data_IF_648073264818
#
_entry.id   IF_648073264818
#
_cell.length_a   1.000
_cell.length_b   1.000
_cell.length_c   1.000
_cell.angle_alpha   90.00
_cell.angle_beta   90.00
_cell.angle_gamma   90.00
#
_symmetry.space_group_name_H-M   'P 1'
#
loop_
_entity.id
_entity.type
_entity.pdbx_description
1 polymer ?
#
# COMPACT_ATOMS: atom_id res chain seq x y z
N UNK A 1 -9.20 -16.33 5.71
CA UNK A 1 -8.99 -16.02 7.68
C UNK A 1 -8.13 -14.80 7.01
N UNK A 2 -7.92 -13.29 8.08
CA UNK A 2 -7.21 -12.17 7.98
C UNK A 2 -6.18 -12.30 8.89
N UNK A 3 -5.49 -12.33 8.20
CA UNK A 3 -3.66 -12.39 9.09
C UNK A 3 -2.78 -11.58 8.62
N UNK A 4 -2.56 -10.96 10.01
CA UNK A 4 -1.70 -9.71 10.38
C UNK A 4 -0.64 -10.25 11.08
N UNK A 5 1.06 -10.21 9.94
CA UNK A 5 2.43 -10.20 10.69
C UNK A 5 2.44 -8.40 11.64
N UNK A 6 2.48 -8.65 13.06
CA UNK A 6 3.06 -7.47 13.47
C UNK A 6 5.00 -7.70 13.89
N UNK A 7 5.79 -6.82 13.65
CA UNK A 7 7.20 -6.92 13.70
C UNK A 7 7.07 -5.27 14.56
N UNK A 8 7.57 -5.98 16.14
CA UNK A 8 7.88 -4.31 16.99
C UNK A 8 8.62 -5.20 17.96
N UNK A 9 9.35 -4.29 18.29
CA UNK A 9 10.77 -4.21 19.50
C UNK A 9 9.96 -4.26 20.94
N UNK A 10 9.28 -3.20 20.99
CA UNK A 10 8.99 -3.01 22.50
C UNK A 10 7.38 -4.20 22.69
N UNK A 11 7.70 -4.63 23.61
CA UNK A 11 6.72 -5.91 23.91
C UNK A 11 5.21 -5.30 24.45
N UNK A 12 5.13 -3.83 25.35
CA UNK A 12 3.65 -2.91 25.61
C UNK A 12 3.33 -2.55 24.38
N UNK A 13 4.07 -2.14 23.22
CA UNK A 13 3.52 -1.56 22.03
C UNK A 13 3.03 -3.27 21.60
N UNK A 14 3.49 -3.95 21.21
CA UNK A 14 3.62 -5.17 20.62
C UNK A 14 2.28 -5.92 21.38
N UNK A 15 1.86 -6.28 22.22
CA UNK A 15 1.24 -6.70 22.62
C UNK A 15 -0.51 -5.60 22.79
N UNK A 16 -0.43 -4.55 22.95
CA UNK A 16 -1.33 -3.71 22.99
C UNK A 16 -1.66 -4.12 21.31
N UNK A 17 -1.27 -3.63 20.14
CA UNK A 17 -1.26 -4.10 18.89
C UNK A 17 -2.12 -5.47 18.50
N UNK A 18 -1.59 -6.26 19.17
CA UNK A 18 -1.89 -7.58 19.24
C UNK A 18 -3.24 -7.64 19.89
N UNK A 19 -3.73 -7.34 20.77
CA UNK A 19 -5.25 -7.68 21.58
C UNK A 19 -5.71 -7.17 20.61
N UNK A 20 -5.78 -5.87 20.15
CA UNK A 20 -6.64 -5.25 19.34
C UNK A 20 -7.00 -5.77 18.10
N UNK A 21 -5.97 -6.45 17.27
CA UNK A 21 -6.28 -7.33 16.61
C UNK A 21 -6.87 -8.91 16.60
N UNK A 22 -6.57 -9.44 17.69
CA UNK A 22 -7.08 -10.31 17.98
C UNK A 22 -9.01 -10.02 18.18
N UNK A 23 -9.20 -8.78 19.00
CA UNK A 23 -10.28 -8.46 19.07
C UNK A 23 -11.53 -8.22 17.89
N UNK A 24 -10.34 -7.71 16.35
CA UNK A 24 -11.35 -7.60 15.55
C UNK A 24 -11.42 -8.27 14.46
N UNK A 25 -11.11 -9.90 14.90
CA UNK A 25 -11.30 -10.87 14.16
C UNK A 25 -10.03 -11.15 13.25
N UNK A 26 -8.79 -10.72 13.46
CA UNK A 26 -7.79 -11.38 12.95
C UNK A 26 -6.64 -12.21 13.66
N UNK A 27 -6.15 -12.89 12.79
CA UNK A 27 -5.13 -14.02 13.21
C UNK A 27 -3.64 -13.11 13.16
N UNK A 28 -2.95 -13.50 14.18
CA UNK A 28 -1.98 -12.62 14.18
C UNK A 28 -0.37 -13.33 14.50
N UNK A 29 0.55 -13.19 13.61
CA UNK A 29 1.60 -13.39 13.66
C UNK A 29 2.91 -12.63 14.24
N UNK A 30 3.00 -13.02 15.64
CA UNK A 30 4.14 -12.02 16.40
C UNK A 30 5.65 -12.19 15.84
N UNK A 31 6.58 -10.99 15.50
CA UNK A 31 7.53 -10.63 15.76
C UNK A 31 8.44 -9.88 16.21
N UNK A 32 9.59 -10.10 17.21
CA UNK A 32 10.02 -9.21 18.03
C UNK A 32 11.23 -7.95 17.43
N UNK A 33 11.55 -8.78 16.20
CA UNK A 33 12.35 -7.72 15.06
C UNK A 33 12.88 -8.25 13.97
N UNK A 34 13.35 -7.56 13.24
CA UNK A 34 13.09 -7.88 11.94
C UNK A 34 13.87 -9.51 11.32
N UNK A 35 14.56 -10.08 11.74
CA UNK A 35 15.14 -10.87 11.41
C UNK A 35 13.50 -12.22 11.54
N UNK A 36 13.42 -12.27 12.72
CA UNK A 36 12.16 -12.95 12.89
C UNK A 36 10.79 -12.57 11.96
N UNK A 37 10.72 -11.64 11.83
CA UNK A 37 9.91 -10.99 10.77
C UNK A 37 10.17 -11.42 9.61
N UNK A 38 11.51 -11.47 9.02
CA UNK A 38 11.74 -12.23 7.67
C UNK A 38 11.78 -13.14 7.74
N UNK A 39 12.27 -14.58 8.68
CA UNK A 39 11.87 -15.78 9.04
C UNK A 39 10.16 -15.94 8.35
N UNK A 40 9.32 -15.67 9.93
CA UNK A 40 8.27 -15.52 9.92
C UNK A 40 7.24 -15.08 8.66
N UNK A 41 8.01 -14.16 7.91
CA UNK A 41 6.80 -13.71 6.39
C UNK A 41 7.33 -14.85 5.74
N UNK A 42 8.77 -15.75 5.22
CA UNK A 42 9.41 -16.62 4.56
C UNK A 42 7.65 -18.07 4.70
N UNK A 43 7.73 -18.32 6.10
CA UNK A 43 7.17 -19.19 6.48
C UNK A 43 5.78 -19.51 6.01
N UNK A 44 5.14 -18.27 6.28
CA UNK A 44 3.59 -17.95 5.90
C UNK A 44 3.15 -16.92 4.94
N UNK A 45 4.17 -16.46 3.56
CA UNK A 45 3.94 -15.56 2.98
C UNK A 45 2.26 -15.73 2.33
N UNK A 46 2.02 -16.95 2.39
CA UNK A 46 0.70 -17.49 1.68
C UNK A 46 -0.51 -17.29 2.52
N UNK A 47 0.26 -16.58 3.36
CA UNK A 47 -1.36 -16.60 4.56
C UNK A 47 -1.61 -15.65 5.11
N UNK A 48 -0.76 -14.42 5.23
CA UNK A 48 -0.25 -12.96 5.37
C UNK A 48 -1.00 -12.02 4.62
N UNK A 49 -1.87 -11.64 4.98
CA UNK A 49 -2.35 -10.49 4.23
C UNK A 49 -1.90 -9.35 4.31
N UNK A 50 -1.31 -8.42 5.25
CA UNK A 50 -1.16 -7.09 5.74
C UNK A 50 0.05 -7.45 7.32
N UNK A 51 1.33 -6.94 6.65
CA UNK A 51 2.21 -6.69 7.85
C UNK A 51 2.32 -5.32 8.21
N UNK A 52 2.65 -5.21 10.20
CA UNK A 52 2.70 -3.95 10.23
C UNK A 52 3.82 -4.11 10.90
N UNK A 53 5.51 -2.84 10.42
CA UNK A 53 6.70 -3.15 10.30
C UNK A 53 6.59 -1.80 11.31
N UNK A 54 7.54 -1.98 12.82
CA UNK A 54 8.07 -0.81 13.50
C UNK A 54 9.37 -0.10 12.38
N UNK A 55 9.28 1.19 12.42
CA UNK A 55 11.31 0.90 11.81
C UNK A 55 11.94 0.73 12.65
N UNK A 56 11.83 1.23 13.94
CA UNK A 56 13.50 1.52 14.63
C UNK A 56 13.75 -0.14 14.91
N UNK A 57 13.75 -1.15 15.13
CA UNK A 57 13.99 -2.53 14.99
C UNK A 57 15.26 -3.23 15.24
N UNK A 58 15.57 -3.59 16.10
CA UNK A 58 17.56 -4.20 16.46
C UNK A 58 17.77 -5.31 15.45
N UNK A 59 18.82 -5.32 15.08
CA UNK A 59 19.36 -6.63 14.23
C UNK A 59 18.77 -5.97 12.77
N UNK A 60 17.87 -5.83 12.31
CA UNK A 60 17.28 -5.76 10.94
C UNK A 60 16.17 -4.68 10.94
N UNK A 61 16.41 -3.42 10.47
CA UNK A 61 15.06 -2.51 10.63
C UNK A 61 14.19 -2.95 9.88
N UNK A 62 13.05 -1.93 10.08
CA UNK A 62 11.82 -2.26 9.13
C UNK A 62 12.08 -2.05 7.67
N UNK A 63 12.56 -1.11 7.67
CA UNK A 63 12.57 -0.67 6.19
C UNK A 63 13.20 -1.74 5.59
N UNK A 64 14.12 -2.45 5.62
CA UNK A 64 15.15 -3.48 5.34
C UNK A 64 13.57 -4.69 4.75
N UNK A 65 12.98 -4.72 6.25
CA UNK A 65 12.23 -6.12 6.04
C UNK A 65 11.22 -5.63 5.23
N UNK A 66 10.46 -4.41 4.99
CA UNK A 66 9.97 -3.34 3.97
C UNK A 66 10.36 -3.76 2.49
N UNK A 67 11.43 -3.88 2.37
CA UNK A 67 12.14 -3.77 0.91
C UNK A 67 12.20 -5.45 0.72
N UNK A 68 12.46 -6.27 1.75
CA UNK A 68 12.71 -7.80 1.64
C UNK A 68 11.15 -8.67 1.32
N UNK A 69 10.06 -7.78 2.08
CA UNK A 69 8.52 -8.11 1.70
C UNK A 69 8.32 -8.04 0.36
N UNK A 70 8.47 -6.41 -0.48
CA UNK A 70 8.37 -5.97 -1.57
C UNK A 70 8.80 -6.82 -2.28
N UNK A 71 10.09 -7.55 -2.32
CA UNK A 71 10.80 -8.04 -3.47
C UNK A 71 10.09 -9.43 -3.56
N UNK A 72 9.74 -10.21 -3.02
CA UNK A 72 8.52 -11.51 -2.78
C UNK A 72 7.33 -11.09 -3.27
N UNK A 73 6.62 -10.46 -2.79
CA UNK A 73 5.20 -9.97 -2.13
C UNK A 73 4.46 -8.53 -3.22
N UNK A 74 3.58 -7.99 -4.25
CA UNK A 74 3.36 -7.13 -4.54
C UNK A 74 2.22 -6.88 -4.05
N UNK A 75 1.17 -7.86 -3.28
CA UNK A 75 -0.02 -8.27 -2.61
C UNK A 75 0.08 -8.04 -1.45
N UNK A 76 1.05 -8.20 -0.86
CA UNK A 76 0.55 -8.05 0.65
C UNK A 76 0.79 -6.59 1.27
N UNK A 77 -0.43 -6.29 2.22
CA UNK A 77 -0.27 -4.67 2.55
C UNK A 77 0.31 -4.51 3.48
N UNK A 78 1.45 -3.49 3.45
CA UNK A 78 2.64 -3.22 4.28
C UNK A 78 2.18 -1.59 5.26
N UNK A 79 2.29 -1.61 6.57
CA UNK A 79 1.71 -0.89 7.11
C UNK A 79 3.72 -0.42 7.89
N UNK A 80 3.54 1.03 8.07
CA UNK A 80 5.03 0.94 9.16
C UNK A 80 4.10 1.88 10.15
N UNK A 81 5.35 1.35 11.41
CA UNK A 81 5.27 2.67 12.37
C UNK A 81 6.03 3.51 12.73
N UNK A 82 6.01 4.36 12.88
CA UNK A 82 7.05 5.49 13.13
C UNK A 82 7.39 6.55 14.36
N UNK A 83 8.09 6.88 14.64
CA UNK A 83 8.13 7.63 15.76
C UNK A 83 7.96 9.31 14.82
N UNK A 84 7.16 10.01 15.79
CA UNK A 84 6.84 11.56 15.23
C UNK A 84 7.70 12.50 14.85
N UNK A 85 8.54 12.39 15.29
CA UNK A 85 10.30 13.57 15.11
C UNK A 85 10.86 13.25 13.83
N UNK A 86 10.71 12.14 12.76
CA UNK A 86 11.32 12.18 11.80
C UNK A 86 9.99 12.18 10.13
N UNK A 87 9.88 13.32 9.76
CA UNK A 87 9.47 13.35 8.27
C UNK A 87 10.08 12.80 7.13
N UNK A 88 11.32 12.73 7.44
CA UNK A 88 12.17 11.38 6.29
C UNK A 88 11.52 10.15 6.77
N UNK A 89 11.68 9.70 7.96
CA UNK A 89 10.95 8.63 7.45
C UNK A 89 9.83 8.09 7.09
N UNK A 90 8.93 9.04 7.58
CA UNK A 90 7.54 8.02 6.78
C UNK A 90 7.93 8.36 4.97
N UNK A 91 8.57 9.31 4.46
CA UNK A 91 8.87 9.63 3.06
C UNK A 91 9.73 8.57 2.79
N UNK A 92 10.56 8.11 3.63
CA UNK A 92 11.62 6.80 3.69
C UNK A 92 11.15 5.41 3.32
N UNK A 93 10.28 5.30 4.13
CA UNK A 93 9.24 3.99 4.79
C UNK A 93 8.35 3.71 3.28
N UNK A 94 7.79 4.56 3.08
CA UNK A 94 6.95 4.64 1.85
C UNK A 94 7.27 4.19 0.35
N UNK A 95 8.39 5.49 0.24
CA UNK A 95 9.50 5.20 -0.81
C UNK A 95 9.95 3.97 -1.19
N UNK A 96 10.40 2.72 0.16
CA UNK A 96 10.99 1.88 0.09
C UNK A 96 9.68 0.71 -0.45
N UNK A 97 8.33 0.92 -0.53
CA UNK A 97 6.98 0.16 -0.73
C UNK A 97 6.20 -0.33 0.44
N UNK A 98 6.35 0.55 1.59
CA UNK A 98 5.42 0.70 2.14
C UNK A 98 3.22 1.18 1.58
N UNK A 99 2.21 0.52 1.96
CA UNK A 99 0.96 1.25 1.54
C UNK A 99 0.66 2.37 2.56
N UNK A 100 0.93 2.70 3.86
CA UNK A 100 0.94 3.41 5.04
C UNK A 100 1.31 3.47 6.07
N UNK A 101 1.39 4.21 6.70
CA UNK A 101 2.30 4.69 7.90
C UNK A 101 1.45 5.28 8.97
N UNK A 102 1.69 4.66 10.43
CA UNK A 102 1.07 5.08 11.72
C UNK A 102 1.99 5.77 12.33
N UNK A 103 2.51 7.10 12.95
CA UNK A 103 2.92 7.68 13.93
C UNK A 103 2.97 7.62 14.81
N UNK A 104 3.49 6.99 15.81
CA UNK A 104 3.46 6.68 17.44
C UNK A 104 3.45 7.99 18.20
N UNK A 105 2.69 8.19 19.33
CA UNK A 105 1.94 7.04 19.47
C UNK A 105 0.63 7.31 18.89
N UNK A 106 0.28 6.10 18.82
CA UNK A 106 -1.42 6.31 17.85
C UNK A 106 -2.62 5.53 18.62
N UNK A 107 -3.21 5.90 18.46
CA UNK A 107 -4.96 5.08 18.88
C UNK A 107 -5.04 3.72 18.21
N UNK A 108 -5.79 2.59 19.36
CA UNK A 108 -6.44 1.25 18.26
C UNK A 108 -6.96 1.35 17.17
N UNK A 109 -7.69 2.48 17.51
CA UNK A 109 -8.64 2.57 15.79
C UNK A 109 -8.33 3.48 15.42
N UNK A 110 -7.29 4.19 15.28
CA UNK A 110 -6.69 4.82 14.29
C UNK A 110 -6.06 3.43 12.94
N UNK A 111 -4.94 2.60 13.91
CA UNK A 111 -4.42 1.64 13.05
C UNK A 111 -5.50 0.63 12.88
N UNK A 112 -6.25 0.62 13.24
CA UNK A 112 -7.29 -0.57 13.19
C UNK A 112 -7.66 -0.03 11.72
N UNK A 113 -8.53 1.00 11.59
CA UNK A 113 -9.11 1.64 10.40
C UNK A 113 -8.18 1.67 9.13
N UNK A 114 -6.89 1.92 9.55
CA UNK A 114 -5.86 1.62 8.32
C UNK A 114 -5.65 0.14 7.75
N UNK A 115 -5.46 -1.05 8.96
CA UNK A 115 -5.49 -2.46 8.49
C UNK A 115 -6.44 -2.74 7.47
N UNK A 116 -7.93 -2.12 8.24
CA UNK A 116 -8.94 -2.56 7.71
C UNK A 116 -9.24 -2.25 6.01
N UNK A 117 -8.59 -1.11 6.18
CA UNK A 117 -8.84 -0.27 4.57
C UNK A 117 -7.66 -1.06 3.84
N UNK A 118 -6.49 -1.31 4.14
CA UNK A 118 -5.69 -2.35 3.37
C UNK A 118 -6.18 -3.87 3.05
N UNK A 119 -6.50 -4.09 4.29
CA UNK A 119 -7.30 -5.42 3.93
C UNK A 119 -8.66 -5.35 3.12
N UNK A 120 -9.28 -4.76 2.92
CA UNK A 120 -10.38 -4.76 1.98
C UNK A 120 -9.94 -4.91 0.93
N UNK A 121 -8.58 -4.14 0.24
CA UNK A 121 -8.26 -4.40 -1.14
C UNK A 121 -7.39 -5.59 -1.41
N UNK A 122 -6.12 -5.78 -0.32
CA UNK A 122 -5.77 -7.49 -0.15
C UNK A 122 -7.00 -8.49 -0.74
N UNK A 123 -8.55 -8.24 -0.29
CA UNK A 123 -9.15 -9.36 0.05
C UNK A 123 -10.04 -9.23 -1.22
N UNK A 124 -10.02 -8.31 -1.93
CA UNK A 124 -11.30 -8.27 -3.18
C UNK A 124 -10.55 -8.49 -4.21
N UNK A 125 -8.76 -8.92 -4.34
CA UNK A 125 -8.32 -9.81 -5.18
C UNK A 125 -8.40 -11.28 -5.48
N UNK A 126 -9.28 -11.79 -3.89
CA UNK A 126 -9.68 -13.12 -4.31
C UNK A 126 -10.97 -13.59 -4.55
N UNK A 127 -11.76 -12.92 -4.52
CA UNK A 127 -13.74 -13.23 -5.06
C UNK A 127 -13.61 -12.93 -6.41
N UNK A 128 -12.83 -12.60 -6.96
CA UNK A 128 -13.82 -12.32 -8.98
C UNK A 128 -13.56 -13.81 -9.46
N UNK A 129 -13.85 -15.01 -8.90
CA UNK A 129 -14.14 -15.97 -9.68
C UNK A 129 -15.98 -16.38 -9.94
N UNK A 130 -16.92 -15.04 -10.09
CA UNK A 130 -17.99 -15.08 -10.54
C UNK A 130 -18.48 -14.01 -11.16
N UNK A 131 -18.81 -13.93 -12.25
CA UNK A 131 -19.83 -13.36 -13.49
C UNK A 131 -18.29 -13.08 -14.30
N UNK A 132 -18.62 -13.34 -16.11
CA UNK A 132 -18.23 -13.03 -16.78
C UNK A 132 -18.78 -11.36 -17.22
N UNK A 133 -17.52 -10.45 -17.21
CA UNK A 133 -18.00 -9.15 -17.65
C UNK A 133 -17.48 -9.00 -18.99
N UNK A 134 -18.36 -7.72 -20.40
CA UNK A 134 -17.30 -8.93 -21.38
C UNK A 134 -16.05 -7.31 -21.77
N UNK A 135 -16.12 -6.54 -20.71
CA UNK A 135 -15.09 -5.27 -20.63
C UNK A 135 -14.22 -4.94 -19.36
N UNK A 136 -13.25 -5.97 -19.22
CA UNK A 136 -12.95 -5.98 -17.47
C UNK A 136 -11.37 -4.60 -17.73
N UNK A 137 -11.09 -4.50 -18.92
CA UNK A 137 -9.44 -4.31 -19.66
C UNK A 137 -9.92 -2.06 -20.20
N UNK A 138 -9.47 -1.52 -19.52
CA UNK A 138 -9.43 -0.27 -20.29
C UNK A 138 -8.08 0.30 -20.33
N UNK A 139 -7.75 0.07 -22.02
CA UNK A 139 -7.12 0.85 -22.88
C UNK A 139 -6.63 2.27 -22.86
N UNK A 140 -6.02 3.21 -22.11
CA UNK A 140 -5.62 4.28 -22.56
C UNK A 140 -4.08 4.50 -23.41
N UNK A 141 -3.90 4.69 -24.44
CA UNK A 141 -2.42 5.25 -24.70
C UNK A 141 -1.78 3.58 -25.45
N UNK A 142 -0.44 3.96 -24.84
CA UNK A 142 0.35 2.37 -24.66
C UNK A 142 -0.18 1.71 -23.49
N UNK A 143 -0.97 1.84 -22.85
CA UNK A 143 -1.05 1.02 -21.14
C UNK A 143 -2.41 0.41 -21.49
N UNK A 144 -2.85 -0.68 -20.69
CA UNK A 144 -3.91 -1.61 -21.04
C UNK A 144 -3.79 -1.83 -19.04
N UNK A 145 -4.91 -1.26 -18.41
CA UNK A 145 -5.01 -1.77 -17.22
C UNK A 145 -6.52 -2.96 -17.28
N UNK A 146 -6.07 -4.17 -16.85
CA UNK A 146 -6.83 -5.21 -16.55
C UNK A 146 -7.36 -5.28 -15.19
N UNK A 147 -8.32 -5.00 -14.90
CA UNK A 147 -9.27 -5.23 -13.21
C UNK A 147 -9.53 -6.30 -13.14
N UNK A 148 -9.66 -7.20 -14.15
CA UNK A 148 -9.63 -8.75 -13.27
C UNK A 148 -8.79 -9.12 -13.27
N UNK A 149 -7.53 -9.30 -13.74
CA UNK A 149 -6.20 -9.64 -13.41
C UNK A 149 -5.04 -9.00 -12.49
N UNK A 150 -6.06 -7.53 -12.22
CA UNK A 150 -5.48 -6.84 -11.47
C UNK A 150 -3.82 -6.13 -12.11
N UNK A 151 -4.01 -6.11 -13.28
CA UNK A 151 -2.97 -6.31 -14.22
C UNK A 151 -2.44 -4.53 -14.92
N UNK A 152 -1.35 -4.17 -15.24
CA UNK A 152 -1.00 -3.16 -15.63
C UNK A 152 -0.12 -3.81 -17.19
N UNK A 153 -0.08 -3.12 -18.45
CA UNK A 153 0.64 -3.25 -18.96
C UNK A 153 0.67 -2.39 -20.23
N UNK A 154 2.61 -1.63 -20.00
CA UNK A 154 2.75 -0.52 -21.04
C UNK A 154 3.52 -1.24 -22.50
N UNK A 155 2.79 -0.72 -23.50
CA UNK A 155 3.11 -1.20 -24.82
C UNK A 155 3.10 -2.96 -24.95
N UNK A 156 2.12 -3.77 -23.85
CA UNK A 156 2.46 -5.09 -24.23
C UNK A 156 3.18 -5.89 -22.90
N UNK A 157 4.02 -5.14 -22.37
CA UNK A 157 4.93 -5.42 -20.97
C UNK A 157 4.37 -5.37 -19.92
N UNK A 158 4.46 -6.12 -18.92
CA UNK A 158 3.93 -6.14 -17.78
C UNK A 158 4.45 -5.07 -16.91
N UNK A 159 3.39 -4.52 -16.05
CA UNK A 159 4.21 -3.04 -14.87
C UNK A 159 4.19 -3.70 -13.42
N UNK A 160 5.10 -3.81 -12.82
CA UNK A 160 4.65 -4.20 -11.33
C UNK A 160 3.86 -3.45 -10.54
N UNK A 161 2.93 -3.52 -9.92
CA UNK A 161 2.37 -2.55 -9.51
C UNK A 161 1.86 -3.18 -7.72
N UNK A 162 2.31 -2.29 -6.84
CA UNK A 162 1.19 -2.66 -5.76
C UNK A 162 -0.27 -2.62 -5.74
N UNK A 163 -1.01 -3.15 -4.57
CA UNK A 163 -2.34 -2.80 -4.61
C UNK A 163 -2.81 -1.50 -4.64
N UNK A 164 -2.30 -0.89 -3.69
CA UNK A 164 -2.37 0.77 -3.75
C UNK A 164 -2.36 1.29 -4.60
N UNK A 165 -1.06 0.97 -5.67
CA UNK A 165 -0.80 1.69 -6.98
C UNK A 165 -1.51 1.59 -8.13
N UNK A 166 -1.80 0.08 -7.64
CA UNK A 166 -2.62 -0.54 -8.87
C UNK A 166 -4.50 0.29 -8.56
N UNK A 167 -4.33 0.60 -7.55
CA UNK A 167 -6.16 1.37 -7.42
C UNK A 167 -6.25 2.83 -7.57
N UNK A 168 -5.01 3.38 -7.38
CA UNK A 168 -4.52 4.90 -7.77
C UNK A 168 -4.63 4.48 -9.44
N UNK A 169 -4.03 3.83 -10.37
CA UNK A 169 -4.26 3.77 -11.84
C UNK A 169 -5.39 3.17 -12.25
N UNK A 170 -6.37 2.81 -11.42
CA UNK A 170 -7.89 2.37 -11.48
C UNK A 170 -8.90 3.64 -11.23
N UNK A 171 -8.38 4.33 -10.71
CA UNK A 171 -8.77 5.70 -10.18
C UNK A 171 -8.83 6.92 -11.77
N UNK A 172 -7.45 7.10 -12.19
CA UNK A 172 -7.59 7.80 -12.95
C UNK A 172 -7.83 7.13 -14.15
N UNK A 173 -7.94 5.93 -14.76
CA UNK A 173 -8.04 5.43 -15.69
C UNK A 173 -9.95 5.76 -15.97
N UNK A 174 -10.79 5.71 -15.13
CA UNK A 174 -11.53 5.31 -14.89
C UNK A 174 -12.47 7.05 -14.70
N UNK A 175 -11.13 7.82 -14.72
CA UNK A 175 -11.45 9.55 -14.76
C UNK A 175 -10.25 10.56 -15.64
N UNK A 176 -10.26 9.65 -17.34
CA UNK A 176 -8.93 10.46 -17.87
C UNK A 176 -9.49 11.48 -18.16
N UNK A 177 -8.43 12.53 -18.34
CA UNK A 177 -8.27 13.91 -18.52
C UNK A 177 -8.70 14.75 -17.49
N UNK A 178 -9.48 14.55 -16.53
CA UNK A 178 -9.73 14.88 -15.52
C UNK A 178 -9.02 15.14 -14.24
N UNK A 179 -8.76 16.63 -13.59
CA UNK A 179 -7.86 16.62 -12.45
C UNK A 179 -8.67 16.18 -10.69
N UNK A 180 -7.94 15.32 -10.85
CA UNK A 180 -8.38 14.55 -9.59
C UNK A 180 -7.46 14.91 -8.07
N UNK A 181 -8.03 15.69 -6.83
CA UNK A 181 -7.90 16.43 -5.87
C UNK A 181 -7.12 15.43 -5.04
N UNK A 182 -6.14 15.10 -4.41
CA UNK A 182 -5.26 14.42 -3.34
C UNK A 182 -6.50 14.06 -2.44
N UNK A 183 -7.53 14.64 -1.79
CA UNK A 183 -8.62 14.22 -0.93
C UNK A 183 -9.38 13.03 -1.75
N UNK A 184 -9.78 13.26 -2.90
CA UNK A 184 -10.66 12.38 -3.68
C UNK A 184 -9.91 11.00 -3.96
N UNK A 185 -8.58 11.21 -4.33
CA UNK A 185 -7.49 9.63 -4.71
C UNK A 185 -7.49 8.91 -3.08
N UNK A 186 -7.20 10.16 -1.92
CA UNK A 186 -7.22 9.23 -0.94
C UNK A 186 -7.92 8.56 -0.23
N UNK A 187 -9.99 9.41 -0.44
CA UNK A 187 -11.33 8.66 -0.02
C UNK A 187 -11.39 7.65 -1.08
N UNK A 188 -10.95 7.46 -2.37
CA UNK A 188 -11.05 6.28 -3.54
C UNK A 188 -10.06 5.12 -2.67
N UNK A 189 -8.81 5.54 -2.66
CA UNK A 189 -7.63 4.28 -2.28
C UNK A 189 -7.81 3.86 -0.87
N UNK A 190 -8.09 5.09 0.52
CA UNK A 190 -8.16 4.83 1.69
C UNK A 190 -9.09 4.23 2.20
N UNK A 191 -10.10 5.33 1.69
CA UNK A 191 -11.95 5.05 2.60
C UNK A 191 -11.94 6.30 2.86
N UNK A 192 -13.58 6.32 2.82
CA UNK A 192 -13.54 7.81 3.76
C UNK A 192 -13.14 8.58 5.04
N UNK A 193 -13.49 6.41 5.68
CA UNK A 193 -12.81 7.10 7.30
C UNK A 193 -11.30 7.06 7.47
N UNK A 194 -10.60 7.21 6.25
CA UNK A 194 -8.93 7.84 6.17
C UNK A 194 -8.48 8.95 6.85
N UNK A 195 -7.84 8.59 8.18
CA UNK A 195 -7.95 10.03 8.64
C UNK A 195 -6.08 10.41 8.38
N UNK A 196 -5.46 9.98 7.66
CA UNK A 196 -3.75 9.97 7.22
C UNK A 196 -3.70 11.24 6.33
N UNK A 197 -1.90 11.05 6.30
CA UNK A 197 -1.45 12.61 5.63
C UNK A 197 -1.75 12.17 4.52
N UNK A 198 -1.99 13.21 3.81
CA UNK A 198 -2.13 13.12 1.88
C UNK A 198 -1.13 13.10 1.18
N UNK A 199 0.09 13.19 1.73
CA UNK A 199 1.41 13.04 1.40
C UNK A 199 1.64 11.74 1.17
N UNK A 200 0.56 10.41 1.86
CA UNK A 200 1.21 8.93 1.20
C UNK A 200 0.06 9.22 -0.21
N UNK A 201 -0.36 9.68 -0.79
CA UNK A 201 -0.85 9.84 -1.84
C UNK A 201 0.20 10.75 -3.02
N UNK A 202 1.24 11.65 -2.49
CA UNK A 202 2.38 12.53 -3.51
C UNK A 202 3.19 10.83 -3.65
N UNK A 203 3.66 10.43 -2.31
CA UNK A 203 4.37 9.15 -2.64
C UNK A 203 4.04 7.95 -3.61
N UNK A 204 3.26 8.01 -3.47
CA UNK A 204 2.34 6.52 -4.29
C UNK A 204 2.67 6.78 -5.65
N UNK A 205 2.22 8.27 -5.78
CA UNK A 205 2.54 9.04 -7.41
C UNK A 205 3.72 9.12 -8.00
N UNK A 206 4.32 9.45 -7.07
CA UNK A 206 5.99 9.26 -7.49
C UNK A 206 6.63 8.07 -7.67
N UNK A 207 5.73 6.90 -7.44
CA UNK A 207 6.66 5.99 -7.40
C UNK A 207 5.65 5.27 -8.34
N UNK A 208 4.29 5.33 -8.96
CA UNK A 208 4.18 5.25 -10.07
C UNK A 208 4.77 6.07 -11.32
N UNK A 209 4.94 7.22 -11.43
CA UNK A 209 5.88 7.60 -12.48
C UNK A 209 7.45 6.80 -12.43
N UNK A 210 7.94 6.65 -11.53
CA UNK A 210 8.84 5.72 -11.75
C UNK A 210 9.01 4.42 -12.12
N UNK A 211 7.76 4.10 -12.57
CA UNK A 211 7.12 2.80 -13.47
C UNK A 211 6.97 2.70 -14.44
N UNK A 212 5.90 4.13 -14.75
CA UNK A 212 5.05 4.55 -15.77
C UNK A 212 5.40 5.16 -16.88
N UNK A 213 6.57 6.54 -16.59
CA UNK A 213 7.10 7.43 -17.49
C UNK A 213 8.33 6.74 -17.71
N UNK A 214 8.32 7.58 -19.03
CA UNK A 214 10.16 7.51 -19.56
C UNK A 214 11.05 8.33 -18.66
N UNK A 215 10.41 9.58 -18.52
CA UNK A 215 11.15 10.10 -17.55
C UNK A 215 10.62 10.71 -15.95
N UNK A 216 10.15 10.29 -15.30
CA UNK A 216 9.53 10.60 -13.68
C UNK A 216 9.70 11.99 -13.18
N UNK A 217 10.25 12.80 -13.92
CA UNK A 217 10.82 14.03 -13.36
C UNK A 217 9.93 14.81 -14.06
N UNK A 218 9.78 14.58 -15.29
CA UNK A 218 8.79 15.21 -16.38
C UNK A 218 7.96 14.24 -17.07
N UNK A 219 6.67 14.48 -16.02
CA UNK A 219 5.92 12.89 -16.13
C UNK A 219 5.00 13.41 -17.61
N UNK A 220 4.64 12.26 -18.55
CA UNK A 220 3.58 13.01 -19.76
C UNK A 220 2.31 12.34 -19.27
N UNK A 221 1.90 11.56 -19.03
CA UNK A 221 0.77 10.88 -18.58
C UNK A 221 -0.13 11.01 -17.21
N UNK A 222 1.16 10.40 -16.38
CA UNK A 222 0.73 11.57 -14.77
C UNK A 222 1.27 12.79 -14.14
N UNK A 223 0.16 13.88 -14.85
CA UNK A 223 1.02 15.11 -14.61
C UNK A 223 0.01 15.85 -13.35
N UNK A 224 1.10 16.64 -12.64
CA UNK A 224 0.80 17.43 -11.45
C UNK A 224 -0.26 19.13 -11.92
N UNK A 225 -1.25 18.60 -11.24
CA UNK A 225 -2.00 19.91 -11.10
C UNK A 225 -1.93 21.00 -9.91
N UNK A 226 -1.36 21.80 -10.36
CA UNK A 226 -0.80 23.18 -9.32
C UNK A 226 -1.56 23.38 -8.66
N UNK A 227 -1.67 23.31 -7.25
CA UNK A 227 -2.59 23.39 -5.88
C UNK A 227 -3.96 22.62 -5.97
N UNK A 228 -4.32 21.86 -7.01
CA UNK A 228 -5.39 20.95 -6.60
C UNK A 228 -4.85 19.22 -6.51
N UNK A 229 -4.05 18.47 -7.09
CA UNK A 229 -4.01 17.37 -7.01
C UNK A 229 -3.10 16.72 -8.53
N UNK A 230 -3.62 15.97 -9.22
CA UNK A 230 -3.12 14.80 -10.45
C UNK A 230 -4.10 15.00 -11.25
N UNK A 231 -3.31 14.55 -12.49
CA UNK A 231 -4.38 14.22 -14.06
C UNK A 231 -3.85 13.26 -14.41
N UNK A 232 -4.15 12.53 -15.19
CA UNK A 232 -3.83 11.16 -16.29
C UNK A 232 -4.08 12.10 -17.73
N UNK A 233 -3.59 11.85 -18.40
CA UNK A 233 -3.22 12.59 -19.24
C UNK A 233 -3.57 11.44 -21.14
N UNK A 234 -4.35 11.27 -21.45
CA UNK A 234 -4.22 10.60 -22.81
C UNK A 234 -3.49 11.00 -24.18
#
# INVERSE_FOLDING_TARGET
>A
MKCVLIAEDETSIRDFVVINLKRSGYEVIEASNGEEAIEKFDKFCNQIDIVVLDIMMPVIDGLEVCKYIREKSKRTGIIMLTARTQEMDKVTGLMVGADDYVTKPFSPSELMARIDAIYRRVSLTVDNTAEEKPDSAISLNEFVLDLRSHTLTKYGEPVELTQVEFQIMEFFFSNPNVALERNEILKFVWGDSYFGDEKVVDVNIHRLRNKIEDEPSQPKHLTTVWGMGYKWII
#
